data_IF_163893593494
#
_entry.id   IF_163893593494
#
_cell.length_a   1.000
_cell.length_b   1.000
_cell.length_c   1.000
_cell.angle_alpha   90.00
_cell.angle_beta   90.00
_cell.angle_gamma   90.00
#
_symmetry.space_group_name_H-M   'P 1'
#
loop_
_entity.id
_entity.type
_entity.pdbx_description
1 polymer ?
#
# COMPACT_ATOMS: atom_id res chain seq x y z
N UNK A 1 -0.47 17.05 -6.72
CA UNK A 1 0.80 18.11 -7.01
C UNK A 1 0.40 19.79 -6.42
N UNK A 2 -0.51 20.10 -7.53
CA UNK A 2 -0.21 21.60 -7.36
C UNK A 2 -1.13 22.20 -6.15
N UNK A 3 -2.13 21.46 -5.40
CA UNK A 3 -2.70 21.24 -4.04
C UNK A 3 -2.10 21.25 -2.87
N UNK A 4 -1.13 20.59 -2.75
CA UNK A 4 -1.22 19.84 -1.93
C UNK A 4 0.45 20.65 -1.68
N UNK A 5 1.35 20.93 -2.39
CA UNK A 5 2.32 21.71 -2.39
C UNK A 5 2.49 23.19 -1.83
N UNK A 6 1.16 23.68 -2.32
CA UNK A 6 0.43 24.96 -1.91
C UNK A 6 -0.07 25.12 -0.67
N UNK A 7 -0.63 24.33 -0.06
CA UNK A 7 -0.91 24.58 1.31
C UNK A 7 0.37 24.25 1.75
N UNK A 8 1.12 22.82 2.00
CA UNK A 8 2.75 23.21 2.89
C UNK A 8 3.19 24.78 2.52
N UNK A 9 3.42 24.79 1.21
CA UNK A 9 4.05 26.60 0.97
C UNK A 9 3.88 27.62 1.90
N UNK A 10 2.63 27.60 1.86
CA UNK A 10 1.44 28.51 2.81
C UNK A 10 1.74 28.59 4.07
N UNK A 11 1.73 27.15 4.59
CA UNK A 11 1.75 26.77 6.06
C UNK A 11 3.40 27.01 6.18
N UNK A 12 4.31 27.02 5.73
CA UNK A 12 5.52 27.51 5.95
C UNK A 12 5.86 28.52 6.00
N UNK A 13 5.15 29.78 5.23
CA UNK A 13 4.70 30.65 5.31
C UNK A 13 4.78 31.43 6.48
N UNK A 14 3.69 30.41 7.00
CA UNK A 14 2.55 31.27 7.66
C UNK A 14 3.56 31.29 9.45
N UNK A 15 4.19 30.08 9.49
CA UNK A 15 4.97 29.46 10.12
C UNK A 15 6.30 30.35 10.34
N UNK A 16 6.71 30.96 9.02
CA UNK A 16 7.83 31.76 9.01
C UNK A 16 7.58 33.32 9.27
N UNK A 17 6.18 33.55 9.41
CA UNK A 17 5.72 34.96 9.86
C UNK A 17 5.46 35.13 10.77
N UNK A 18 5.31 34.08 11.48
CA UNK A 18 5.13 34.28 13.72
C UNK A 18 6.68 34.71 13.76
N UNK A 19 5.75 35.90 14.49
CA UNK A 19 6.69 37.32 15.16
C UNK A 19 8.17 36.08 16.07
N UNK A 20 9.84 36.03 15.56
CA UNK A 20 10.66 35.89 15.90
C UNK A 20 10.66 36.36 17.61
N UNK A 21 10.39 35.35 18.19
CA UNK A 21 10.83 36.02 19.68
C UNK A 21 12.60 36.04 19.48
N UNK A 22 14.03 37.04 19.57
CA UNK A 22 15.38 37.25 19.19
C UNK A 22 15.71 36.12 19.93
N UNK A 23 15.91 34.84 20.35
CA UNK A 23 16.46 34.26 21.25
C UNK A 23 16.26 32.94 20.41
N UNK A 24 15.19 32.71 19.58
CA UNK A 24 15.15 31.74 18.61
C UNK A 24 15.19 31.34 17.15
N UNK A 25 16.24 31.18 17.01
CA UNK A 25 16.99 31.40 15.37
C UNK A 25 16.48 30.13 14.78
N UNK A 26 15.01 30.64 13.26
CA UNK A 26 15.37 29.62 12.43
C UNK A 26 16.26 29.37 11.81
N UNK A 27 16.44 28.21 11.16
CA UNK A 27 17.68 27.70 10.14
C UNK A 27 16.39 27.10 9.00
N UNK A 28 17.06 28.41 8.08
CA UNK A 28 16.80 27.60 6.20
C UNK A 28 17.95 27.67 6.02
N UNK A 29 17.66 25.92 4.57
CA UNK A 29 18.90 26.15 4.11
C UNK A 29 18.01 25.35 2.83
N UNK A 30 18.90 25.57 2.04
CA UNK A 30 18.00 25.38 0.37
C UNK A 30 19.44 24.55 -1.03
N UNK A 31 19.05 23.94 -1.20
CA UNK A 31 20.11 23.56 -2.56
C UNK A 31 19.59 23.15 -3.55
N UNK A 32 20.18 23.23 -4.56
CA UNK A 32 19.99 23.24 -6.12
C UNK A 32 21.04 23.04 -6.83
N UNK A 33 21.03 21.49 -7.78
CA UNK A 33 22.08 20.73 -8.58
C UNK A 33 21.06 20.37 -10.19
N UNK A 34 22.16 20.81 -10.42
CA UNK A 34 21.35 20.05 -12.06
C UNK A 34 22.62 19.55 -12.77
N UNK A 35 22.79 18.80 -13.74
CA UNK A 35 23.66 17.60 -14.07
C UNK A 35 23.06 17.14 -15.82
N UNK A 36 23.91 17.18 -16.56
CA UNK A 36 23.74 16.83 -18.22
C UNK A 36 24.56 16.17 -18.36
N UNK A 37 24.22 14.86 -19.03
CA UNK A 37 25.45 13.87 -19.20
C UNK A 37 24.39 13.12 -20.70
N UNK A 38 25.60 13.42 -21.98
CA UNK A 38 25.33 13.03 -22.88
C UNK A 38 26.43 11.58 -23.05
N UNK A 39 25.78 10.51 -23.47
CA UNK A 39 26.70 9.50 -24.01
C UNK A 39 26.69 8.41 -25.05
N UNK A 40 27.41 8.56 -26.12
CA UNK A 40 27.53 8.13 -27.22
C UNK A 40 28.49 6.57 -27.32
N UNK A 41 27.74 5.36 -27.46
CA UNK A 41 28.06 3.85 -27.51
C UNK A 41 28.29 3.70 -28.95
N UNK A 42 29.01 3.20 -29.80
CA UNK A 42 28.76 2.53 -31.13
C UNK A 42 29.50 0.85 -30.80
N UNK A 43 28.73 -0.02 -31.25
CA UNK A 43 28.80 -1.41 -30.76
C UNK A 43 28.47 -2.24 -32.10
N UNK A 44 28.39 -2.95 -33.16
CA UNK A 44 28.34 -3.48 -34.04
C UNK A 44 28.10 -2.67 -35.58
N UNK A 45 28.64 -1.24 -35.53
CA UNK A 45 28.13 -0.35 -36.61
C UNK A 45 26.62 0.20 -36.25
N UNK A 46 26.33 -0.12 -35.06
CA UNK A 46 24.62 0.83 -34.71
C UNK A 46 25.44 1.81 -33.60
N UNK A 47 25.56 2.88 -33.87
CA UNK A 47 25.30 4.31 -32.51
C UNK A 47 24.58 4.61 -32.02
N UNK A 48 24.34 4.63 -30.84
CA UNK A 48 23.26 4.88 -29.68
C UNK A 48 23.79 6.24 -29.09
N UNK A 49 22.81 7.42 -28.95
CA UNK A 49 22.68 8.47 -28.17
C UNK A 49 21.92 8.08 -27.19
N UNK A 50 22.86 8.30 -25.58
CA UNK A 50 21.58 8.18 -24.57
C UNK A 50 22.03 9.74 -24.15
N UNK A 51 20.89 10.67 -23.92
CA UNK A 51 20.93 12.30 -22.69
C UNK A 51 20.47 11.57 -21.69
N UNK A 52 20.83 11.70 -21.30
CA UNK A 52 20.07 12.52 -19.72
C UNK A 52 20.64 13.66 -18.58
N UNK A 53 19.36 14.39 -18.18
CA UNK A 53 19.25 15.89 -17.94
C UNK A 53 18.58 15.27 -16.06
N UNK A 54 19.14 15.73 -14.98
CA UNK A 54 18.88 15.94 -13.74
C UNK A 54 18.77 17.16 -12.93
N UNK A 55 17.81 17.44 -12.44
CA UNK A 55 17.79 18.51 -11.38
C UNK A 55 17.13 18.17 -10.23
N UNK A 56 17.77 18.54 -9.11
CA UNK A 56 17.59 18.19 -7.48
C UNK A 56 17.07 20.18 -7.00
N UNK A 57 16.24 19.75 -6.40
CA UNK A 57 16.45 21.17 -5.40
C UNK A 57 15.68 20.81 -3.77
N UNK A 58 16.29 21.01 -2.89
CA UNK A 58 16.28 20.89 -1.48
C UNK A 58 15.67 21.93 -0.77
N UNK A 59 14.70 22.31 0.02
CA UNK A 59 14.28 23.10 1.27
C UNK A 59 14.01 22.73 2.62
N UNK A 60 14.81 22.95 3.37
CA UNK A 60 14.85 22.60 4.69
C UNK A 60 14.37 23.58 5.76
N UNK A 61 13.69 23.39 6.64
CA UNK A 61 13.51 24.86 7.92
C UNK A 61 13.66 24.03 9.41
N UNK A 62 14.31 24.61 10.06
CA UNK A 62 13.73 23.94 11.71
C UNK A 62 14.38 25.16 12.52
N UNK A 63 12.85 24.99 13.34
CA UNK A 63 12.22 26.37 14.22
C UNK A 63 11.92 26.20 15.20
N UNK A 64 13.06 26.48 16.23
CA UNK A 64 12.62 26.31 17.95
C UNK A 64 11.19 27.32 18.56
N UNK A 65 10.57 26.67 18.45
CA UNK A 65 9.23 27.48 19.05
C UNK A 65 9.19 28.02 20.51
N UNK A 66 9.86 27.10 21.35
CA UNK A 66 10.16 27.25 22.79
C UNK A 66 11.58 26.57 22.66
N UNK A 67 11.93 27.27 24.36
CA UNK A 67 13.05 25.82 24.81
C UNK A 67 12.91 24.45 24.62
N UNK A 68 12.07 24.20 24.68
CA UNK A 68 11.25 22.34 24.76
C UNK A 68 10.23 22.25 23.05
N UNK A 69 10.17 22.78 22.40
CA UNK A 69 9.45 22.75 21.44
C UNK A 69 10.40 23.35 20.10
N UNK A 70 10.54 22.20 19.18
CA UNK A 70 11.05 22.27 18.20
C UNK A 70 10.27 21.91 16.62
N UNK A 71 10.38 22.48 15.74
CA UNK A 71 9.36 22.06 14.56
C UNK A 71 10.68 22.08 13.47
N UNK A 72 10.57 21.15 12.51
CA UNK A 72 11.38 20.80 11.16
C UNK A 72 10.49 20.31 10.08
N UNK A 73 10.93 20.65 8.82
CA UNK A 73 10.41 20.44 7.80
C UNK A 73 11.60 20.21 6.61
N UNK A 74 11.55 19.82 5.63
CA UNK A 74 11.84 19.41 4.26
C UNK A 74 11.82 18.90 3.43
N UNK A 75 11.41 19.68 1.94
CA UNK A 75 11.13 19.23 0.70
C UNK A 75 11.72 19.20 -0.23
N UNK A 76 12.12 18.18 -0.79
CA UNK A 76 12.80 17.72 -2.00
C UNK A 76 11.88 17.41 -3.32
N UNK A 77 12.76 18.03 -4.22
CA UNK A 77 12.06 18.10 -5.69
C UNK A 77 13.60 17.50 -6.33
N UNK A 78 12.81 16.43 -7.43
CA UNK A 78 14.41 15.63 -7.72
C UNK A 78 13.27 15.23 -9.61
N UNK A 79 13.78 16.35 -10.62
CA UNK A 79 13.17 15.19 -12.11
C UNK A 79 14.54 14.85 -12.78
N UNK A 80 14.07 13.97 -13.24
CA UNK A 80 14.98 13.44 -14.42
C UNK A 80 14.62 13.12 -15.69
N UNK A 81 14.94 14.08 -16.84
CA UNK A 81 14.89 13.68 -18.18
C UNK A 81 15.93 12.64 -18.99
N UNK A 82 15.73 11.55 -18.54
CA UNK A 82 16.29 10.54 -19.91
C UNK A 82 16.06 10.21 -21.02
N UNK A 83 16.59 10.28 -21.95
CA UNK A 83 15.70 9.68 -23.27
C UNK A 83 14.52 10.31 -23.65
N UNK A 84 14.10 11.78 -23.72
CA UNK A 84 12.96 12.28 -23.98
C UNK A 84 12.13 11.44 -22.67
N UNK A 85 12.33 10.52 -21.84
CA UNK A 85 11.43 10.36 -20.35
C UNK A 85 11.52 10.68 -19.14
N UNK A 86 10.87 11.42 -18.72
CA UNK A 86 10.55 12.28 -17.39
C UNK A 86 10.02 11.68 -16.13
N UNK A 87 11.13 11.30 -15.19
CA UNK A 87 10.63 11.52 -13.98
C UNK A 87 10.95 12.20 -12.85
N UNK A 88 9.53 12.23 -12.22
CA UNK A 88 9.77 13.38 -11.04
C UNK A 88 9.47 12.93 -9.42
N UNK A 89 10.01 13.06 -8.37
CA UNK A 89 9.67 12.89 -7.12
C UNK A 89 9.32 14.02 -6.64
N UNK A 90 8.35 14.05 -5.61
CA UNK A 90 8.49 14.80 -4.35
C UNK A 90 8.67 14.73 -2.80
N UNK A 91 9.49 14.65 -2.62
CA UNK A 91 9.53 14.10 -1.23
C UNK A 91 9.76 15.35 0.32
N UNK A 92 8.37 15.77 0.77
CA UNK A 92 7.97 16.85 1.58
C UNK A 92 7.91 15.66 3.05
N UNK A 93 8.96 16.56 4.17
CA UNK A 93 8.68 16.19 5.50
C UNK A 93 8.64 17.20 6.64
N UNK A 94 7.78 16.21 7.27
CA UNK A 94 7.53 17.39 8.81
C UNK A 94 7.97 16.85 9.84
N UNK A 95 8.30 17.36 11.25
CA UNK A 95 8.69 17.14 12.23
C UNK A 95 8.21 17.99 13.43
N UNK A 96 7.44 17.60 14.54
CA UNK A 96 7.74 18.12 15.82
C UNK A 96 8.11 17.38 16.67
N UNK A 97 9.04 17.91 17.35
CA UNK A 97 9.46 17.78 19.05
C UNK A 97 8.84 18.21 20.24
N UNK A 98 8.50 17.90 21.31
CA UNK A 98 8.90 18.04 22.33
C UNK A 98 9.92 17.45 23.34
N UNK A 99 10.31 18.14 23.58
CA UNK A 99 12.06 17.91 23.95
C UNK A 99 12.31 18.47 25.40
N UNK A 100 11.88 18.55 26.80
CA UNK A 100 12.42 19.25 27.48
C UNK A 100 13.58 18.85 28.41
N UNK A 101 14.64 20.24 28.75
CA UNK A 101 15.48 20.32 29.31
C UNK A 101 16.07 19.12 30.08
N UNK A 102 15.43 18.73 31.13
CA UNK A 102 15.18 18.05 32.22
C UNK A 102 15.19 16.67 32.36
N UNK A 103 15.90 15.53 32.06
CA UNK A 103 16.37 14.53 31.62
C UNK A 103 14.95 13.33 32.60
N UNK A 104 14.33 13.74 33.76
CA UNK A 104 13.03 13.23 34.25
C UNK A 104 12.34 13.32 33.38
N UNK A 105 11.82 14.20 32.28
CA UNK A 105 10.65 14.67 32.04
C UNK A 105 10.30 13.99 30.78
N UNK A 106 9.25 13.74 30.33
CA UNK A 106 8.95 13.30 28.65
C UNK A 106 9.14 13.85 27.82
N UNK A 107 9.01 13.36 26.36
CA UNK A 107 9.71 13.42 25.30
C UNK A 107 8.26 12.90 24.26
N UNK A 108 7.87 13.69 23.46
CA UNK A 108 7.02 13.49 22.62
C UNK A 108 7.81 14.21 20.86
N UNK A 109 7.71 13.27 20.00
CA UNK A 109 7.46 13.10 18.54
C UNK A 109 6.51 12.93 17.43
N UNK A 110 6.48 13.86 16.57
CA UNK A 110 5.40 13.26 15.71
C UNK A 110 6.48 13.90 14.72
N UNK A 111 6.01 13.17 13.29
CA UNK A 111 6.41 13.08 12.27
C UNK A 111 5.70 12.94 10.79
N UNK A 112 5.85 13.23 10.10
CA UNK A 112 4.91 12.96 8.27
C UNK A 112 6.47 13.14 7.18
N UNK A 113 6.11 11.95 6.74
CA UNK A 113 6.91 12.27 5.30
C UNK A 113 5.83 11.37 4.11
N UNK A 114 6.16 12.07 2.94
CA UNK A 114 5.47 11.52 1.66
C UNK A 114 6.34 11.22 0.54
N UNK A 115 6.19 10.36 0.21
CA UNK A 115 7.19 10.27 -0.97
C UNK A 115 6.46 10.11 -2.44
N UNK A 116 6.38 11.22 -3.56
CA UNK A 116 5.51 10.92 -4.45
C UNK A 116 6.50 10.78 -5.62
N UNK A 117 6.69 9.97 -6.82
CA UNK A 117 6.59 9.60 -7.95
C UNK A 117 5.99 9.83 -9.21
N UNK A 118 6.54 10.10 -9.93
CA UNK A 118 5.81 10.14 -10.86
C UNK A 118 6.26 10.18 -12.13
N UNK A 119 6.75 8.36 -12.91
CA UNK A 119 7.20 7.84 -13.82
C UNK A 119 7.21 8.31 -15.01
N UNK A 120 7.89 7.83 -16.36
CA UNK A 120 7.43 8.78 -17.17
C UNK A 120 6.28 7.71 -18.13
N UNK A 121 4.87 8.14 -18.62
CA UNK A 121 3.63 7.92 -19.08
C UNK A 121 2.73 7.25 -18.11
N UNK A 122 3.69 7.23 -16.73
CA UNK A 122 2.32 6.61 -15.94
C UNK A 122 1.84 7.45 -14.79
N UNK A 123 0.62 7.04 -13.77
CA UNK A 123 0.25 7.46 -13.15
C UNK A 123 1.34 8.05 -11.67
N UNK A 124 0.86 8.26 -10.63
CA UNK A 124 1.44 9.14 -9.84
C UNK A 124 1.54 7.63 -8.50
N UNK A 125 2.83 7.29 -7.82
CA UNK A 125 3.16 6.43 -7.13
C UNK A 125 3.13 6.94 -5.69
N UNK A 126 2.26 6.76 -4.46
CA UNK A 126 2.80 7.59 -3.06
C UNK A 126 2.99 6.73 -2.24
N UNK A 127 3.54 7.08 -1.24
CA UNK A 127 3.82 6.70 0.31
C UNK A 127 4.16 7.63 0.77
N UNK A 128 3.00 7.54 1.82
CA UNK A 128 3.11 8.12 2.76
C UNK A 128 3.22 7.40 4.64
N UNK A 129 4.28 8.22 5.54
CA UNK A 129 4.34 7.89 6.39
C UNK A 129 3.74 8.67 7.96
N UNK A 130 3.00 8.39 8.56
CA UNK A 130 2.86 9.18 9.77
C UNK A 130 3.47 8.30 11.07
N UNK A 131 4.49 8.91 11.79
CA UNK A 131 5.22 8.82 12.96
C UNK A 131 4.55 9.77 14.33
N UNK A 132 4.42 8.79 15.44
CA UNK A 132 3.89 9.45 16.49
C UNK A 132 4.57 8.46 17.88
N UNK A 133 5.49 9.64 18.41
CA UNK A 133 6.03 8.49 20.05
C UNK A 133 5.87 9.65 20.86
N UNK A 134 5.80 8.72 21.90
CA UNK A 134 6.16 9.60 23.28
C UNK A 134 6.64 8.64 24.35
N UNK A 135 7.67 9.42 25.19
CA UNK A 135 8.53 8.56 25.84
C UNK A 135 8.79 9.11 27.44
N UNK A 136 8.51 8.43 28.19
CA UNK A 136 8.77 9.05 29.78
C UNK A 136 9.52 7.93 30.13
N UNK A 137 10.96 8.36 30.26
CA UNK A 137 12.14 8.02 31.03
C UNK A 137 11.90 7.43 32.17
N UNK A 138 12.07 6.04 32.50
CA UNK A 138 12.30 5.78 34.04
C UNK A 138 13.55 6.14 34.99
N UNK A 139 13.16 6.37 36.01
CA UNK A 139 14.21 7.28 37.27
C UNK A 139 13.08 6.96 38.64
N UNK A 140 12.22 7.40 38.85
CA UNK A 140 11.48 7.07 40.22
C UNK A 140 10.22 6.39 39.55
N UNK A 141 9.99 6.17 38.52
CA UNK A 141 8.42 5.77 38.03
C UNK A 141 8.68 5.14 36.81
N UNK A 142 7.92 4.10 36.51
CA UNK A 142 8.00 2.85 35.70
C UNK A 142 8.25 4.19 34.26
N UNK A 143 9.36 3.59 33.27
CA UNK A 143 9.51 4.10 32.17
C UNK A 143 8.53 3.52 31.17
N UNK A 144 7.78 4.75 30.31
CA UNK A 144 6.60 4.07 29.79
C UNK A 144 7.12 4.47 27.82
N UNK A 145 6.44 3.96 26.97
CA UNK A 145 7.13 4.23 25.68
C UNK A 145 5.79 3.71 24.58
N UNK A 146 4.95 5.06 23.63
CA UNK A 146 3.75 4.77 23.15
C UNK A 146 4.82 4.93 21.76
N UNK A 147 3.82 3.85 20.67
CA UNK A 147 4.58 4.49 19.40
C UNK A 147 3.26 4.33 18.90
N UNK A 148 3.35 5.08 17.44
CA UNK A 148 1.95 5.08 16.15
C UNK A 148 3.13 5.02 15.01
N UNK A 149 2.82 4.41 14.20
CA UNK A 149 3.40 4.33 13.04
C UNK A 149 2.33 3.72 12.02
N UNK A 150 2.36 4.57 10.97
CA UNK A 150 1.28 4.42 9.45
C UNK A 150 2.11 4.57 8.65
N UNK A 151 2.05 3.68 7.09
CA UNK A 151 2.56 3.87 6.49
C UNK A 151 1.59 3.59 5.21
N UNK A 152 1.18 4.59 3.95
CA UNK A 152 0.42 4.04 3.48
C UNK A 152 0.52 3.90 1.87
N UNK A 153 0.76 2.95 0.97
CA UNK A 153 1.16 3.01 -0.24
C UNK A 153 0.15 3.02 -0.81
N UNK A 154 -0.12 3.71 -2.56
CA UNK A 154 -0.72 4.30 -3.09
C UNK A 154 -0.36 4.13 -4.56
N UNK A 155 -0.63 3.24 -5.36
CA UNK A 155 -0.55 3.53 -6.94
C UNK A 155 -2.02 3.35 -8.05
N UNK A 156 -2.44 4.20 -8.71
CA UNK A 156 -3.51 4.28 -9.22
C UNK A 156 -3.69 3.92 -10.47
N UNK A 157 -2.60 3.63 -10.82
CA UNK A 157 -2.79 2.99 -12.18
C UNK A 157 -3.46 1.21 -12.57
N UNK A 158 -4.45 1.22 -13.00
CA UNK A 158 -5.69 0.20 -13.25
C UNK A 158 -4.39 -0.78 -13.37
N UNK A 159 -3.33 -1.73 -13.85
CA UNK A 159 -3.26 -2.32 -14.00
C UNK A 159 -2.32 -2.91 -13.36
N UNK A 160 -1.80 -2.35 -12.05
CA UNK A 160 -0.62 -2.25 -10.46
C UNK A 160 -1.34 -1.61 -9.66
N UNK A 161 -3.07 -1.19 -9.38
CA UNK A 161 -3.38 -0.35 -8.31
C UNK A 161 -3.18 -0.74 -7.15
N UNK A 162 -3.02 -0.48 -6.63
CA UNK A 162 -2.37 -0.71 -4.94
C UNK A 162 -2.82 0.12 -3.74
N UNK A 163 -3.34 -0.46 -3.13
CA UNK A 163 -3.50 0.44 -1.65
C UNK A 163 -3.44 0.04 -0.62
N UNK A 164 -2.29 -0.20 0.33
CA UNK A 164 -1.96 -0.66 1.14
C UNK A 164 -1.60 -0.26 2.16
N UNK A 165 -2.43 -0.33 3.28
CA UNK A 165 -2.02 0.67 4.44
C UNK A 165 -1.41 -0.48 5.53
N UNK A 166 -0.31 -0.46 6.08
CA UNK A 166 0.18 -0.80 7.41
C UNK A 166 0.13 0.24 8.86
N UNK A 167 -0.28 -0.26 9.79
CA UNK A 167 -0.22 0.37 10.97
C UNK A 167 0.49 -0.42 12.13
N UNK A 168 0.95 -0.17 12.64
CA UNK A 168 1.65 -0.34 13.86
C UNK A 168 1.67 0.33 14.94
N UNK A 169 1.16 -0.28 16.25
CA UNK A 169 0.46 0.80 17.39
C UNK A 169 1.59 -0.19 18.23
N UNK A 170 2.77 0.28 19.71
CA UNK A 170 3.49 -0.44 20.87
C UNK A 170 3.06 0.42 21.74
N UNK A 171 3.16 -0.61 22.92
CA UNK A 171 3.35 0.34 24.20
C UNK A 171 4.20 -0.53 25.42
N UNK A 172 5.31 -0.09 25.47
CA UNK A 172 6.37 -0.53 26.31
C UNK A 172 6.24 -0.03 27.43
N UNK A 173 6.22 -0.58 28.76
CA UNK A 173 6.58 -0.12 29.79
C UNK A 173 7.76 -0.96 30.85
N UNK A 174 8.66 -0.31 31.23
CA UNK A 174 9.65 -1.10 32.30
C UNK A 174 9.60 -0.38 33.74
N UNK A 175 9.99 -1.44 34.36
CA UNK A 175 10.01 -1.15 36.01
C UNK A 175 11.30 -1.55 36.51
N UNK A 176 11.93 -0.73 37.01
CA UNK A 176 13.79 -1.30 38.01
C UNK A 176 13.59 -0.98 39.36
N UNK A 177 13.50 -1.96 40.22
CA UNK A 177 13.06 -1.96 41.60
C UNK A 177 14.24 -2.48 42.61
N UNK A 178 14.94 -2.00 43.73
CA UNK A 178 15.37 -3.48 44.55
C UNK A 178 14.35 -3.47 45.51
N UNK A 179 13.86 -4.45 45.98
CA UNK A 179 12.99 -4.88 47.20
C UNK A 179 13.73 -5.92 48.15
N UNK A 180 13.96 -5.62 49.48
CA UNK A 180 14.86 -6.67 50.29
C UNK A 180 16.03 -7.49 49.28
N UNK A 181 17.26 -6.39 48.86
CA UNK A 181 18.31 -6.73 48.10
C UNK A 181 18.31 -7.24 46.78
N UNK A 182 16.65 -7.54 46.26
CA UNK A 182 16.49 -8.14 45.35
C UNK A 182 16.07 -7.13 44.15
N UNK A 183 17.22 -7.19 43.26
CA UNK A 183 17.40 -6.25 42.36
C UNK A 183 16.02 -6.66 41.53
N UNK A 184 14.78 -5.62 40.91
CA UNK A 184 13.68 -6.64 40.31
C UNK A 184 13.71 -5.62 39.20
N UNK A 185 13.37 -6.37 37.74
CA UNK A 185 13.02 -5.58 36.87
C UNK A 185 11.57 -6.26 36.29
N UNK A 186 10.68 -5.62 35.83
CA UNK A 186 9.08 -5.64 35.29
C UNK A 186 9.18 -5.13 34.07
N UNK A 187 8.88 -6.06 33.01
CA UNK A 187 8.59 -5.50 31.42
C UNK A 187 6.97 -5.77 31.43
N UNK A 188 6.47 -5.06 30.15
CA UNK A 188 5.55 -5.51 29.64
C UNK A 188 5.41 -4.77 27.93
N UNK A 189 4.97 -4.90 27.09
CA UNK A 189 5.38 -4.62 25.61
C UNK A 189 3.96 -5.37 25.01
N UNK A 190 3.46 -4.28 24.48
CA UNK A 190 1.95 -4.51 22.85
C UNK A 190 3.19 -3.70 21.93
N UNK A 191 2.07 -4.72 21.53
CA UNK A 191 2.35 -4.68 19.58
C UNK A 191 1.25 -4.41 18.89
N UNK A 192 0.44 -3.80 17.81
CA UNK A 192 -0.90 -4.18 17.12
C UNK A 192 -0.11 -3.83 15.44
N UNK A 193 0.23 -4.64 15.22
CA UNK A 193 1.05 -4.60 13.37
C UNK A 193 -1.02 -4.97 12.81
N UNK A 194 -0.87 -4.14 11.97
CA UNK A 194 -2.55 -3.78 11.71
C UNK A 194 -1.82 -3.94 9.58
N UNK A 195 -2.49 -4.62 8.80
CA UNK A 195 -2.54 -4.57 7.34
C UNK A 195 -3.81 -4.56 6.90
N UNK A 196 -3.95 -3.90 5.87
CA UNK A 196 -5.18 -3.13 5.05
C UNK A 196 -4.84 -3.31 3.53
N UNK A 197 -5.28 -4.06 2.59
CA UNK A 197 -5.57 -3.82 1.39
C UNK A 197 -6.57 -3.50 0.67
N UNK A 198 -6.87 -2.14 0.55
CA UNK A 198 -8.27 -1.65 0.03
C UNK A 198 -8.22 -1.38 -1.60
N UNK A 199 -7.21 -1.73 -2.42
CA UNK A 199 -7.24 -1.68 -3.46
C UNK A 199 -7.95 -3.29 -4.35
N UNK A 200 -7.95 -4.37 -3.27
CA UNK A 200 -8.15 -5.87 -3.71
C UNK A 200 -10.14 -5.53 -3.71
N UNK A 201 -10.44 -6.63 -4.38
CA UNK A 201 -12.00 -6.37 -4.18
C UNK A 201 -12.42 -7.18 -3.00
N UNK A 202 -11.63 -7.70 -2.10
CA UNK A 202 -11.72 -8.79 -0.87
C UNK A 202 -11.17 -7.89 0.41
N UNK A 203 -11.10 -6.53 -0.16
CA UNK A 203 -10.70 -5.58 1.41
C UNK A 203 -9.89 -6.29 2.66
N UNK A 204 -8.75 -7.40 2.07
CA UNK A 204 -8.12 -8.47 3.12
C UNK A 204 -7.49 -6.83 4.56
N UNK A 205 -7.92 -7.48 5.43
CA UNK A 205 -7.68 -6.64 6.36
C UNK A 205 -7.00 -7.77 7.56
N UNK A 206 -5.77 -7.89 8.33
CA UNK A 206 -4.85 -8.67 8.93
C UNK A 206 -4.76 -7.63 10.36
N UNK A 207 -4.51 -8.31 11.31
CA UNK A 207 -4.32 -7.73 12.73
C UNK A 207 -4.05 -8.81 13.61
N UNK A 208 -2.72 -8.22 14.25
CA UNK A 208 -2.02 -9.15 15.11
C UNK A 208 -1.59 -8.58 16.26
N UNK A 209 -2.22 -8.56 17.34
CA UNK A 209 -1.92 -8.12 18.53
C UNK A 209 -1.44 -8.84 19.51
N UNK A 210 0.17 -8.65 20.16
CA UNK A 210 1.27 -9.43 20.86
C UNK A 210 0.87 -8.62 22.11
N UNK A 211 1.11 -9.43 23.29
CA UNK A 211 1.30 -8.93 24.39
C UNK A 211 2.62 -9.82 25.28
N UNK A 212 3.09 -9.25 25.64
CA UNK A 212 4.64 -9.89 26.44
C UNK A 212 4.86 -9.26 27.67
N UNK A 213 5.07 -9.88 28.28
CA UNK A 213 5.33 -9.39 30.08
C UNK A 213 6.76 -10.39 30.36
N UNK A 214 7.64 -10.15 30.83
CA UNK A 214 8.83 -10.70 31.52
C UNK A 214 8.65 -10.26 32.93
N UNK A 215 9.16 -11.03 34.25
CA UNK A 215 10.03 -10.52 35.16
C UNK A 215 11.10 -11.60 35.38
N UNK A 216 11.97 -10.36 36.02
CA UNK A 216 13.36 -10.74 36.33
C UNK A 216 13.79 -10.53 37.46
N UNK A 217 14.34 -11.78 38.86
CA UNK A 217 14.81 -11.44 40.07
C UNK A 217 16.39 -11.44 39.95
N UNK A 218 17.37 -10.78 40.56
CA UNK A 218 18.27 -11.01 40.88
C UNK A 218 19.15 -10.61 42.33
N UNK A 219 19.91 -11.59 42.88
CA UNK A 219 20.21 -11.22 44.22
C UNK A 219 22.10 -11.67 43.97
N UNK A 220 22.70 -10.60 44.59
CA UNK A 220 24.44 -10.87 44.98
C UNK A 220 24.11 -11.10 46.38
N UNK A 221 25.13 -11.94 46.50
CA UNK A 221 25.78 -12.81 48.25
C UNK A 221 26.85 -12.51 48.26
N UNK A 222 27.35 -12.78 49.53
CA UNK A 222 28.96 -12.39 49.70
C UNK A 222 30.02 -10.82 48.79
N UNK A 223 29.32 -9.99 48.62
CA UNK A 223 29.75 -8.61 48.27
C UNK A 223 29.81 -8.96 46.67
N UNK A 224 28.89 -9.71 46.10
CA UNK A 224 28.52 -9.69 44.80
C UNK A 224 29.59 -11.83 44.11
N UNK A 225 29.60 -11.97 45.58
CA UNK A 225 30.77 -13.37 44.58
C UNK A 225 30.20 -14.65 44.01
N UNK A 226 28.45 -14.43 44.98
CA UNK A 226 27.51 -15.21 44.28
C UNK A 226 26.50 -14.61 43.90
N UNK A 227 25.91 -14.78 42.50
CA UNK A 227 24.74 -14.07 42.07
C UNK A 227 23.52 -15.27 41.57
N UNK A 228 22.63 -15.28 42.41
CA UNK A 228 21.58 -16.13 42.14
C UNK A 228 20.32 -14.99 41.17
N UNK A 229 19.48 -15.59 40.41
CA UNK A 229 18.40 -15.00 39.80
C UNK A 229 17.55 -15.84 38.83
N UNK A 230 16.23 -15.36 39.05
CA UNK A 230 15.00 -15.96 38.04
C UNK A 230 14.89 -15.10 36.91
N UNK A 231 13.93 -15.80 35.87
CA UNK A 231 13.67 -14.85 34.93
C UNK A 231 12.35 -15.90 34.58
N UNK A 232 10.93 -14.72 34.26
CA UNK A 232 10.05 -15.74 34.42
C UNK A 232 8.85 -14.55 32.88
N UNK A 233 8.69 -15.30 31.85
CA UNK A 233 7.90 -14.64 31.28
C UNK A 233 6.73 -15.71 30.40
N UNK A 234 6.27 -14.63 29.88
CA UNK A 234 4.74 -15.47 29.09
C UNK A 234 4.53 -13.56 27.82
N UNK A 235 4.53 -14.36 26.89
CA UNK A 235 4.02 -13.98 25.41
C UNK A 235 2.68 -14.41 25.06
N UNK A 236 1.43 -13.75 24.27
CA UNK A 236 0.71 -14.18 23.68
C UNK A 236 0.35 -13.46 22.59
N UNK A 237 -0.27 -14.03 21.38
CA UNK A 237 -0.18 -13.17 19.92
C UNK A 237 -1.81 -14.42 19.43
N UNK A 238 -2.32 -12.79 18.79
CA UNK A 238 -3.57 -13.46 18.06
C UNK A 238 -3.75 -12.77 16.73
N UNK A 239 -3.71 -13.43 15.70
CA UNK A 239 -4.04 -13.14 14.16
C UNK A 239 -5.51 -13.09 14.14
N UNK A 240 -5.85 -12.03 13.47
CA UNK A 240 -7.40 -12.23 12.93
C UNK A 240 -7.38 -11.30 11.43
N UNK A 241 -7.73 -12.12 10.68
CA UNK A 241 -7.88 -12.09 9.22
C UNK A 241 -9.56 -11.56 9.11
N UNK A 242 -9.78 -10.48 8.50
CA UNK A 242 -11.18 -10.14 7.92
C UNK A 242 -11.26 -9.76 6.07
N UNK A 243 -12.26 -10.28 5.94
CA UNK A 243 -12.10 -9.83 4.26
C UNK A 243 -13.59 -9.20 4.02
N UNK A 244 -14.06 -7.80 3.45
CA UNK A 244 -15.20 -8.10 3.02
C UNK A 244 -15.72 -8.29 1.63
N UNK A 245 -14.72 -8.96 0.89
CA UNK A 245 -15.10 -10.15 -0.21
C UNK A 245 -16.53 -10.97 0.47
N UNK A 246 -17.87 -10.62 -0.24
CA UNK A 246 -18.69 -11.59 -0.65
C UNK A 246 -18.06 -13.31 -0.57
N UNK A 247 -18.65 -13.66 0.74
CA UNK A 247 -18.60 -15.10 1.13
C UNK A 247 -18.07 -15.83 0.30
N UNK A 248 -16.82 -16.52 -0.55
CA UNK A 248 -16.75 -17.54 -1.58
C UNK A 248 -17.89 -18.74 -1.56
N UNK A 249 -18.79 -18.60 -1.26
CA UNK A 249 -20.05 -19.26 -1.39
C UNK A 249 -19.98 -18.48 -3.51
N UNK A 250 -19.14 -19.03 -4.01
CA UNK A 250 -19.66 -18.73 -5.48
C UNK A 250 -20.63 -20.08 -5.15
N UNK A 251 -21.91 -19.77 -5.06
CA UNK A 251 -23.26 -20.44 -5.85
C UNK A 251 -23.11 -20.30 -7.39
N UNK A 252 -22.25 -21.11 -7.80
CA UNK A 252 -22.11 -21.98 -9.40
C UNK A 252 -23.62 -22.64 -9.36
N UNK A 253 -24.00 -21.36 -9.94
CA UNK A 253 -25.75 -21.08 -10.50
C UNK A 253 -25.81 -21.98 -11.79
N UNK A 254 -25.97 -22.56 -12.60
CA UNK A 254 -26.76 -22.65 -13.92
C UNK A 254 -27.48 -21.13 -14.01
N UNK A 255 -26.84 -20.97 -14.78
CA UNK A 255 -28.18 -19.51 -15.15
C UNK A 255 -29.23 -20.43 -16.28
N UNK A 256 -30.64 -20.55 -15.96
CA UNK A 256 -31.45 -21.28 -16.68
C UNK A 256 -32.55 -20.22 -16.36
N UNK A 257 -33.51 -20.36 -17.42
CA UNK A 257 -34.80 -19.81 -17.37
C UNK A 257 -34.98 -18.32 -17.83
N UNK A 258 -35.41 -17.41 -16.81
CA UNK A 258 -35.34 -16.14 -17.52
C UNK A 258 -34.22 -15.15 -17.02
N UNK A 259 -33.17 -16.03 -16.48
CA UNK A 259 -32.02 -15.57 -15.96
C UNK A 259 -30.85 -16.06 -16.99
N UNK A 260 -31.38 -17.25 -17.68
CA UNK A 260 -30.82 -17.65 -19.04
C UNK A 260 -29.84 -16.81 -20.46
N UNK A 261 -29.64 -17.58 -21.59
CA UNK A 261 -30.03 -17.31 -22.77
C UNK A 261 -31.38 -16.64 -23.02
N UNK A 262 -31.17 -15.02 -23.14
CA UNK A 262 -32.33 -14.37 -23.87
C UNK A 262 -32.65 -14.86 -25.54
N UNK A 263 -31.30 -15.02 -25.97
CA UNK A 263 -31.42 -15.13 -27.22
C UNK A 263 -30.18 -15.96 -28.13
N UNK A 264 -30.17 -16.64 -28.99
CA UNK A 264 -28.90 -16.93 -29.48
C UNK A 264 -28.87 -16.67 -30.68
N UNK A 265 -27.93 -16.33 -31.59
CA UNK A 265 -27.80 -15.53 -32.87
C UNK A 265 -26.72 -16.51 -34.11
N UNK A 266 -27.52 -16.25 -34.53
CA UNK A 266 -26.27 -17.53 -36.00
C UNK A 266 -26.63 -16.56 -37.20
N UNK A 267 -25.31 -16.54 -37.59
CA UNK A 267 -25.00 -16.01 -39.84
C UNK A 267 -24.47 -17.41 -40.40
N UNK A 268 -24.74 -17.40 -41.44
CA UNK A 268 -23.69 -18.04 -42.42
C UNK A 268 -23.15 -17.00 -43.19
N UNK A 269 -21.58 -16.97 -42.32
CA UNK A 269 -20.96 -15.41 -43.10
C UNK A 269 -19.42 -16.14 -42.82
N UNK A 270 -18.91 -16.01 -44.48
CA UNK A 270 -17.11 -16.41 -43.73
C UNK A 270 -16.24 -15.04 -43.12
N UNK A 271 -16.97 -13.32 -43.01
CA UNK A 271 -16.57 -12.48 -42.33
C UNK A 271 -17.14 -12.08 -40.97
N UNK A 272 -16.53 -12.64 -40.21
CA UNK A 272 -17.03 -12.13 -38.93
C UNK A 272 -17.11 -10.88 -38.18
N UNK A 273 -17.18 -9.69 -38.92
CA UNK A 273 -16.32 -8.37 -38.56
C UNK A 273 -18.14 -7.65 -39.08
N UNK A 274 -18.71 -8.11 -40.21
CA UNK A 274 -19.96 -6.97 -40.16
C UNK A 274 -20.81 -7.91 -41.01
N UNK A 275 -22.06 -8.26 -40.07
CA UNK A 275 -23.00 -9.37 -40.20
C UNK A 275 -24.54 -9.52 -39.16
N UNK A 276 -25.35 -8.95 -39.62
CA UNK A 276 -26.56 -8.79 -38.93
C UNK A 276 -27.00 -10.63 -38.48
N UNK A 277 -26.74 -11.10 -37.23
CA UNK A 277 -26.89 -12.73 -36.58
C UNK A 277 -28.83 -12.13 -36.72
N UNK A 278 -29.25 -13.79 -37.21
CA UNK A 278 -30.51 -13.96 -36.70
C UNK A 278 -30.69 -14.49 -35.94
N UNK A 279 -32.18 -14.49 -34.77
CA UNK A 279 -32.00 -15.10 -34.01
C UNK A 279 -32.51 -16.32 -34.20
N UNK A 280 -32.35 -17.41 -33.31
CA UNK A 280 -32.72 -18.94 -33.50
C UNK A 280 -33.30 -19.35 -32.00
N UNK A 281 -34.90 -19.60 -32.04
CA UNK A 281 -35.28 -20.15 -30.89
C UNK A 281 -34.55 -21.63 -30.33
N UNK A 282 -33.48 -22.23 -31.79
CA UNK A 282 -32.66 -23.37 -31.42
C UNK A 282 -31.57 -23.43 -30.39
N UNK A 283 -31.26 -21.92 -30.01
CA UNK A 283 -30.00 -21.17 -29.37
C UNK A 283 -30.48 -20.96 -28.18
N UNK A 284 -31.81 -20.77 -27.69
CA UNK A 284 -32.48 -20.48 -26.56
C UNK A 284 -32.02 -21.65 -25.80
N UNK A 285 -31.43 -21.70 -24.52
CA UNK A 285 -31.38 -22.40 -23.23
C UNK A 285 -32.62 -23.28 -23.38
N UNK A 286 -31.71 -25.15 -23.15
CA UNK A 286 -32.14 -26.19 -23.58
C UNK A 286 -33.38 -26.42 -24.39
N UNK A 287 -34.05 -25.66 -25.56
CA UNK A 287 -34.61 -25.71 -26.52
C UNK A 287 -33.90 -27.04 -27.65
N UNK A 288 -34.30 -28.42 -27.28
CA UNK A 288 -33.29 -29.31 -27.93
C UNK A 288 -34.44 -30.17 -29.24
N UNK A 289 -35.57 -29.47 -29.35
CA UNK A 289 -36.53 -29.49 -30.19
C UNK A 289 -36.74 -28.77 -31.61
N UNK A 290 -35.66 -27.75 -31.46
CA UNK A 290 -35.32 -26.95 -32.68
C UNK A 290 -34.12 -27.26 -33.70
N UNK A 291 -34.13 -27.25 -34.96
CA UNK A 291 -33.20 -26.76 -35.53
C UNK A 291 -32.67 -25.82 -35.73
N UNK A 292 -31.39 -25.35 -35.17
CA UNK A 292 -31.48 -24.44 -35.88
C UNK A 292 -30.77 -23.82 -37.23
N UNK A 293 -30.72 -25.31 -38.36
CA UNK A 293 -30.42 -24.89 -39.08
C UNK A 293 -28.96 -24.83 -39.82
N UNK A 294 -27.97 -25.29 -38.73
CA UNK A 294 -26.80 -24.73 -39.08
C UNK A 294 -26.37 -26.35 -40.04
N UNK A 295 -25.63 -26.29 -40.77
CA UNK A 295 -24.93 -26.78 -41.58
C UNK A 295 -23.40 -27.08 -41.52
N UNK A 296 -22.72 -28.08 -41.06
CA UNK A 296 -21.40 -27.81 -40.23
C UNK A 296 -20.46 -28.38 -41.92
N UNK A 297 -21.09 -28.58 -42.88
CA UNK A 297 -20.64 -29.58 -43.88
C UNK A 297 -19.89 -28.03 -44.97
N UNK A 298 -18.44 -27.36 -44.33
CA UNK A 298 -17.62 -27.12 -44.97
C UNK A 298 -17.52 -25.28 -45.17
N UNK A 299 -17.83 -24.83 -44.13
CA UNK A 299 -17.89 -23.33 -44.38
C UNK A 299 -17.73 -22.79 -42.57
N UNK A 300 -17.47 -21.74 -42.03
CA UNK A 300 -17.29 -21.19 -40.82
C UNK A 300 -18.53 -20.67 -40.57
N UNK A 301 -18.86 -20.65 -39.06
CA UNK A 301 -20.26 -20.40 -38.92
C UNK A 301 -20.12 -19.47 -37.59
N UNK A 302 -20.51 -18.22 -37.59
CA UNK A 302 -20.45 -17.15 -36.30
C UNK A 302 -21.86 -17.37 -35.61
N UNK A 303 -21.79 -17.53 -33.98
CA UNK A 303 -22.34 -17.83 -32.63
C UNK A 303 -22.16 -16.83 -32.51
N UNK A 304 -23.31 -15.87 -31.77
CA UNK A 304 -23.25 -15.07 -31.19
C UNK A 304 -24.60 -15.27 -30.33
N UNK A 305 -24.31 -15.22 -28.73
CA UNK A 305 -25.50 -15.82 -27.86
C UNK A 305 -25.55 -13.82 -26.83
N UNK A 306 -27.01 -14.02 -26.66
CA UNK A 306 -27.46 -13.33 -25.77
C UNK A 306 -27.94 -13.35 -24.21
N UNK A 307 -27.39 -12.55 -23.23
CA UNK A 307 -27.97 -12.93 -22.10
C UNK A 307 -28.85 -11.69 -21.46
N UNK A 308 -30.03 -12.33 -20.68
CA UNK A 308 -30.97 -11.33 -20.34
C UNK A 308 -30.58 -10.21 -19.04
N UNK A 309 -29.12 -10.93 -18.69
CA UNK A 309 -28.57 -10.59 -17.63
C UNK A 309 -27.25 -9.59 -17.83
N UNK A 310 -26.52 -9.04 -17.34
CA UNK A 310 -24.97 -8.47 -17.10
C UNK A 310 -24.46 -9.36 -16.57
N UNK A 311 -24.25 -10.13 -16.06
CA UNK A 311 -23.61 -10.71 -15.51
C UNK A 311 -21.87 -11.82 -15.89
N UNK A 312 -21.16 -11.77 -14.90
CA UNK A 312 -19.73 -12.30 -15.46
C UNK A 312 -20.23 -13.88 -15.74
N UNK A 313 -19.75 -14.14 -16.90
CA UNK A 313 -20.43 -16.00 -17.30
C UNK A 313 -18.33 -16.62 -17.30
N UNK A 314 -18.59 -17.64 -16.62
CA UNK A 314 -17.29 -18.21 -16.44
C UNK A 314 -17.17 -19.16 -17.40
N UNK A 315 -18.02 -20.05 -17.87
CA UNK A 315 -18.20 -21.22 -18.71
C UNK A 315 -19.21 -20.79 -19.93
N UNK A 316 -19.37 -21.60 -20.72
CA UNK A 316 -19.91 -21.91 -22.04
C UNK A 316 -19.94 -23.08 -22.30
N UNK A 317 -21.48 -23.86 -22.24
CA UNK A 317 -21.39 -25.64 -22.69
C UNK A 317 -22.09 -24.98 -23.82
N UNK A 318 -21.29 -25.42 -25.15
CA UNK A 318 -22.28 -25.89 -26.46
C UNK A 318 -22.34 -26.88 -26.74
N UNK A 319 -23.49 -27.59 -27.45
CA UNK A 319 -23.69 -28.95 -27.49
C UNK A 319 -24.19 -28.75 -29.13
N UNK A 320 -23.64 -30.00 -29.93
CA UNK A 320 -23.82 -29.49 -31.73
C UNK A 320 -24.20 -31.21 -31.48
N UNK A 321 -25.52 -31.37 -32.24
CA UNK A 321 -25.34 -33.00 -32.27
C UNK A 321 -25.46 -32.55 -34.10
N UNK A 322 -24.23 -33.67 -35.08
CA UNK A 322 -23.92 -34.35 -35.77
C UNK A 322 -24.79 -35.70 -36.56
N UNK A 323 -25.50 -35.62 -37.37
CA UNK A 323 -25.59 -37.11 -37.85
C UNK A 323 -24.13 -37.41 -38.47
N UNK A 324 -24.44 -38.62 -37.91
CA UNK A 324 -23.40 -39.93 -38.08
C UNK A 324 -22.31 -39.68 -39.13
N UNK A 325 -22.61 -39.05 -40.67
CA UNK A 325 -22.03 -39.27 -41.40
C UNK A 325 -20.35 -38.70 -41.71
N UNK A 326 -20.12 -37.63 -40.63
CA UNK A 326 -19.07 -36.59 -41.13
C UNK A 326 -18.25 -36.85 -39.42
N UNK A 327 -17.66 -37.61 -38.62
CA UNK A 327 -16.76 -37.28 -38.17
C UNK A 327 -15.06 -37.14 -38.71
N UNK A 328 -15.19 -36.11 -39.15
CA UNK A 328 -13.70 -35.62 -39.50
C UNK A 328 -12.64 -35.20 -38.82
N UNK A 329 -12.34 -36.43 -38.12
CA UNK A 329 -11.38 -35.92 -36.86
C UNK A 329 -10.26 -34.92 -37.25
N UNK A 330 -10.83 -33.58 -36.45
CA UNK A 330 -9.35 -32.54 -36.09
C UNK A 330 -8.69 -32.92 -35.71
N UNK A 331 -7.56 -33.01 -35.38
CA UNK A 331 -6.31 -33.02 -34.92
C UNK A 331 -5.45 -31.45 -34.44
#
# INVERSE_FOLDING_TARGET
>A
MKRTVLIIFVTIIVISLMRQYSAFAANINSTADMSYQQSTSTAGGQTTESTSFNEGYSFGLTHQLTSTITISGDVRLTRTLANGKETANTFPMFYLNYSPPAVELYYLSFGYNRNETVPPGGDTIETENINASFVLPGDKWPSISLSYNQSKNNDTLPKHKMENISINKSFNTNYNFNFLETATNLNYSYSDPVSIDSASESKPRSETPSHTVTAGLSRGFWEGKIQTGANIGYSQSKSVNESDGVSGAIVEGKLTGDNGLADGLYAYDDTPLIGSLASSPAVIDNNTGSSAGIDLNGLYRNIGIKFTTSQKVHRINIYISTSDALIATYT
#
